data_IF_053339354059
#
_entry.id   IF_053339354059
#
_cell.length_a   1.000
_cell.length_b   1.000
_cell.length_c   1.000
_cell.angle_alpha   90.00
_cell.angle_beta   90.00
_cell.angle_gamma   90.00
#
_symmetry.space_group_name_H-M   'P 1'
#
loop_
_entity.id
_entity.type
_entity.pdbx_description
1 polymer ?
#
# COMPACT_ATOMS: atom_id res chain seq x y z
N UNK A 1 15.57 7.20 32.36
CA UNK A 1 14.68 6.39 33.89
C UNK A 1 14.56 4.99 33.71
N UNK A 2 14.08 4.29 32.70
CA UNK A 2 14.32 2.66 33.20
C UNK A 2 15.25 2.13 33.10
N UNK A 3 16.87 2.48 32.17
CA UNK A 3 17.89 1.85 32.64
C UNK A 3 18.75 2.27 34.39
N UNK A 4 18.38 3.38 35.11
CA UNK A 4 18.57 3.80 36.26
C UNK A 4 18.30 2.83 36.91
N UNK A 5 16.53 2.49 36.85
CA UNK A 5 15.94 1.20 37.43
C UNK A 5 16.30 0.31 37.83
N UNK A 6 16.57 -0.26 36.70
CA UNK A 6 17.75 -1.90 36.65
C UNK A 6 19.14 -1.64 37.52
N UNK A 7 19.69 -0.48 37.39
CA UNK A 7 21.09 -0.63 38.07
C UNK A 7 20.91 -0.45 39.40
N UNK A 8 19.38 0.68 39.58
CA UNK A 8 19.71 0.43 41.24
C UNK A 8 19.23 -0.76 41.96
N UNK A 9 18.34 -1.79 41.34
CA UNK A 9 18.00 -2.69 41.97
C UNK A 9 18.82 -3.61 41.77
N UNK A 10 19.89 -3.82 40.92
CA UNK A 10 21.11 -4.86 41.03
C UNK A 10 22.25 -4.77 42.04
N UNK A 11 22.20 -2.92 42.48
CA UNK A 11 22.80 -2.96 43.60
C UNK A 11 22.79 -2.54 45.03
N UNK A 12 21.52 -3.49 45.13
CA UNK A 12 20.53 -3.59 46.69
C UNK A 12 20.08 -5.05 46.51
N UNK A 13 20.58 -5.99 46.28
CA UNK A 13 20.45 -7.16 46.45
C UNK A 13 19.12 -7.57 47.54
N UNK A 14 17.94 -6.29 47.10
CA UNK A 14 16.96 -6.24 47.54
C UNK A 14 15.74 -7.38 46.95
N UNK A 15 15.40 -8.26 47.39
CA UNK A 15 14.26 -9.60 47.15
C UNK A 15 15.02 -11.10 46.69
N UNK A 16 14.49 -12.08 46.84
CA UNK A 16 14.76 -13.58 46.36
C UNK A 16 13.97 -13.52 44.73
N UNK A 17 14.71 -13.01 43.59
CA UNK A 17 14.15 -13.21 42.35
C UNK A 17 15.28 -12.43 41.35
N UNK A 18 15.43 -12.93 39.63
CA UNK A 18 16.66 -12.25 39.14
C UNK A 18 16.28 -10.67 39.08
N UNK A 19 16.99 -9.80 38.99
CA UNK A 19 16.59 -8.73 39.05
C UNK A 19 16.02 -7.93 37.91
N UNK A 20 16.23 -8.94 36.63
CA UNK A 20 15.50 -8.46 35.89
C UNK A 20 13.80 -8.93 35.89
N UNK A 21 13.69 -9.69 36.66
CA UNK A 21 12.01 -10.00 36.96
C UNK A 21 11.59 -9.07 37.90
N UNK A 22 12.69 -8.39 38.61
CA UNK A 22 12.09 -6.96 39.95
C UNK A 22 11.97 -5.70 39.23
N UNK A 23 12.58 -5.91 37.90
CA UNK A 23 12.79 -4.17 36.91
C UNK A 23 11.46 -4.84 36.39
N UNK A 24 11.84 -5.57 35.95
CA UNK A 24 9.55 -5.82 34.86
C UNK A 24 8.68 -5.59 35.76
N UNK A 25 8.40 -6.08 36.91
CA UNK A 25 7.60 -5.85 38.01
C UNK A 25 7.40 -4.56 38.58
N UNK A 26 8.23 -3.46 38.39
CA UNK A 26 8.54 -2.18 39.22
C UNK A 26 7.69 -1.54 38.12
N UNK A 27 8.74 -1.49 36.85
CA UNK A 27 7.91 -0.91 35.72
C UNK A 27 6.77 -1.16 35.12
N UNK A 28 5.94 -2.21 35.32
CA UNK A 28 4.82 -2.87 34.34
C UNK A 28 5.66 -3.21 32.95
N UNK A 29 6.61 -3.76 32.65
CA UNK A 29 6.68 -4.15 31.18
C UNK A 29 7.21 -5.47 31.38
N UNK A 30 7.05 -6.15 30.33
CA UNK A 30 7.58 -7.66 29.96
C UNK A 30 8.98 -8.09 30.48
N UNK A 31 9.04 -9.15 31.06
CA UNK A 31 10.23 -9.65 31.69
C UNK A 31 11.17 -9.70 30.67
N UNK A 32 11.30 -9.91 29.00
CA UNK A 32 11.71 -9.69 27.87
C UNK A 32 12.34 -8.67 28.11
N UNK A 33 11.74 -7.27 27.88
CA UNK A 33 12.26 -6.11 28.00
C UNK A 33 13.16 -6.00 29.20
N UNK A 34 12.38 -6.37 30.32
CA UNK A 34 13.84 -6.46 31.72
C UNK A 34 15.05 -6.92 31.10
N UNK A 35 14.93 -8.09 30.58
CA UNK A 35 15.95 -8.54 30.03
C UNK A 35 17.44 -7.64 29.27
N UNK A 36 16.08 -7.18 28.40
CA UNK A 36 17.16 -6.35 27.72
C UNK A 36 17.83 -5.27 27.82
N UNK A 37 16.96 -4.55 29.01
CA UNK A 37 17.60 -3.10 29.96
C UNK A 37 18.51 -3.96 30.33
N UNK A 38 18.56 -5.21 31.20
CA UNK A 38 20.23 -5.71 31.89
C UNK A 38 21.05 -5.45 30.77
N UNK A 39 21.04 -5.82 29.26
CA UNK A 39 22.24 -5.56 28.33
C UNK A 39 22.08 -4.43 28.02
N UNK A 40 21.63 -3.44 28.44
CA UNK A 40 21.47 -1.68 28.20
C UNK A 40 22.65 -1.54 28.33
N UNK A 41 23.96 -1.21 27.57
CA UNK A 41 24.62 -0.12 27.48
C UNK A 41 24.72 1.06 27.44
N UNK A 42 25.04 2.18 27.33
CA UNK A 42 24.57 3.78 26.70
C UNK A 42 25.34 3.87 24.71
N UNK A 43 25.95 2.07 24.85
CA UNK A 43 25.62 1.93 23.02
C UNK A 43 24.99 1.88 22.39
N UNK A 44 24.00 1.61 23.18
CA UNK A 44 22.94 0.48 22.54
C UNK A 44 21.76 1.57 21.94
N UNK A 45 21.68 2.81 22.02
CA UNK A 45 20.49 3.52 21.34
C UNK A 45 20.29 2.85 19.87
N UNK A 46 18.91 2.26 20.00
CA UNK A 46 18.24 1.66 18.92
C UNK A 46 18.66 2.57 17.64
N UNK A 47 18.93 2.05 16.61
CA UNK A 47 19.27 2.95 15.39
C UNK A 47 17.22 3.10 14.77
N UNK A 48 16.95 4.47 14.77
CA UNK A 48 15.43 4.20 14.03
C UNK A 48 15.73 3.92 12.81
N UNK A 49 14.82 2.74 12.18
CA UNK A 49 15.11 2.34 11.05
C UNK A 49 14.58 3.30 10.01
N UNK A 50 15.40 4.37 8.91
CA UNK A 50 14.75 5.21 8.25
C UNK A 50 13.84 4.23 7.33
N UNK A 51 12.80 4.99 7.03
CA UNK A 51 11.48 4.35 6.23
C UNK A 51 12.28 4.13 4.79
N UNK A 52 12.04 3.37 4.00
CA UNK A 52 12.18 3.08 2.62
C UNK A 52 11.26 4.25 1.75
N UNK A 53 12.52 4.54 1.01
CA UNK A 53 11.78 5.06 -0.21
C UNK A 53 10.25 4.78 -0.94
N UNK A 54 9.45 5.44 -1.19
CA UNK A 54 8.19 5.24 -2.17
C UNK A 54 8.77 5.21 -3.41
N UNK A 55 8.29 3.88 -4.14
CA UNK A 55 8.59 3.76 -5.60
C UNK A 55 8.03 5.05 -6.09
N UNK A 56 9.03 5.26 -7.26
CA UNK A 56 8.48 6.10 -8.14
C UNK A 56 7.17 5.79 -8.69
N UNK A 57 6.71 4.62 -9.41
CA UNK A 57 5.28 4.48 -9.46
C UNK A 57 4.20 4.34 -8.69
N UNK A 58 4.66 4.67 -7.28
CA UNK A 58 3.09 5.00 -6.37
C UNK A 58 2.93 6.01 -6.51
N UNK A 59 3.90 7.44 -7.14
CA UNK A 59 3.28 8.92 -7.20
C UNK A 59 3.56 9.06 -8.29
N UNK A 60 2.48 8.59 -9.82
CA UNK A 60 2.33 8.87 -11.16
C UNK A 60 1.23 10.17 -11.03
N UNK A 61 1.80 11.32 -12.01
CA UNK A 61 0.54 12.29 -12.33
C UNK A 61 -0.96 10.91 -12.65
N UNK A 62 -1.98 11.98 -12.01
CA UNK A 62 -3.00 12.00 -12.64
C UNK A 62 -3.42 11.04 -13.86
N UNK A 63 -2.82 11.96 -14.84
CA UNK A 63 -3.32 11.99 -16.31
C UNK A 63 -2.34 11.10 -16.97
N UNK A 64 -1.24 10.53 -16.75
CA UNK A 64 -0.94 9.07 -17.03
C UNK A 64 -1.49 8.15 -16.39
N UNK A 65 -2.06 8.24 -15.28
CA UNK A 65 -2.86 7.04 -14.47
C UNK A 65 -4.43 6.70 -15.52
N UNK A 66 -4.90 7.84 -16.03
CA UNK A 66 -5.57 8.09 -17.05
C UNK A 66 -5.63 7.64 -18.27
N UNK A 67 -4.81 7.91 -18.97
CA UNK A 67 -4.36 7.58 -20.46
C UNK A 67 -4.03 5.87 -20.13
N UNK A 68 -3.07 5.09 -19.46
CA UNK A 68 -2.90 4.12 -19.01
C UNK A 68 -4.14 3.33 -18.87
N UNK A 69 -5.35 3.78 -18.29
CA UNK A 69 -6.69 3.19 -18.21
C UNK A 69 -7.52 3.38 -19.69
N UNK A 70 -6.97 4.81 -20.80
CA UNK A 70 -7.45 4.63 -21.78
C UNK A 70 -7.12 3.34 -22.34
N UNK A 71 -6.01 2.99 -22.71
CA UNK A 71 -5.40 1.97 -23.81
C UNK A 71 -5.68 1.11 -23.02
N UNK A 72 -5.79 0.55 -21.82
CA UNK A 72 -6.47 -0.38 -21.45
C UNK A 72 -7.90 -1.10 -21.99
N UNK A 73 -8.64 0.16 -21.52
CA UNK A 73 -9.61 -0.27 -22.07
C UNK A 73 -10.01 -0.70 -23.51
N UNK A 74 -9.31 0.69 -24.47
CA UNK A 74 -8.87 0.19 -26.02
C UNK A 74 -8.70 -1.28 -26.59
N UNK A 75 -7.98 -1.44 -26.12
CA UNK A 75 -7.09 -3.17 -26.06
C UNK A 75 -8.36 -4.23 -25.74
N UNK A 76 -8.99 -4.18 -24.76
CA UNK A 76 -10.38 -4.99 -23.95
C UNK A 76 -11.32 -4.80 -24.92
N UNK A 77 -11.93 -3.47 -25.54
CA UNK A 77 -12.68 -3.23 -26.64
C UNK A 77 -12.60 -4.01 -27.63
N UNK A 78 -10.95 -3.76 -28.55
CA UNK A 78 -10.13 -4.61 -29.81
C UNK A 78 -10.34 -6.03 -29.62
N UNK A 79 -10.47 -6.82 -27.96
CA UNK A 79 -9.98 -8.24 -27.87
C UNK A 79 -9.01 -8.66 -28.60
N UNK A 80 -7.61 -7.19 -27.53
CA UNK A 80 -6.18 -7.97 -27.76
C UNK A 80 -6.12 -8.52 -26.55
N UNK A 81 -5.73 -9.52 -26.26
CA UNK A 81 -5.11 -10.07 -25.01
C UNK A 81 -3.83 -9.11 -24.36
N UNK A 82 -4.71 -9.03 -23.26
CA UNK A 82 -3.38 -7.41 -22.48
C UNK A 82 -2.33 -8.17 -21.92
N UNK A 83 -1.20 -8.51 -22.01
CA UNK A 83 -0.16 -9.12 -21.24
C UNK A 83 0.65 -7.55 -21.14
N UNK A 84 1.68 -7.66 -20.09
CA UNK A 84 2.29 -6.95 -19.56
C UNK A 84 3.56 -5.96 -20.92
N UNK A 85 4.31 -7.35 -21.71
CA UNK A 85 4.47 -6.65 -22.87
C UNK A 85 3.94 -6.23 -24.15
N UNK A 86 2.54 -6.44 -23.87
CA UNK A 86 1.67 -5.91 -25.20
C UNK A 86 1.34 -4.60 -24.60
N UNK A 87 1.07 -4.82 -23.96
CA UNK A 87 0.68 -3.23 -23.17
C UNK A 87 1.75 -1.96 -22.56
N UNK A 88 3.03 -2.85 -22.33
CA UNK A 88 4.42 -1.77 -22.42
C UNK A 88 4.61 -1.55 -23.81
N UNK A 89 4.71 -2.35 -24.87
CA UNK A 89 4.76 -1.94 -26.05
C UNK A 89 3.97 -0.77 -26.94
N UNK A 90 2.62 -0.84 -26.41
CA UNK A 90 1.53 0.14 -27.10
C UNK A 90 1.72 1.43 -26.16
N UNK A 91 1.98 1.10 -25.16
CA UNK A 91 2.15 2.88 -23.96
C UNK A 91 3.16 3.40 -24.51
N UNK A 92 4.43 2.55 -25.05
CA UNK A 92 5.72 3.38 -25.17
C UNK A 92 5.38 3.97 -26.58
N UNK A 93 4.56 2.93 -27.58
CA UNK A 93 4.57 3.40 -29.11
C UNK A 93 3.70 5.14 -29.08
N UNK A 94 2.48 4.97 -27.84
CA UNK A 94 1.79 6.34 -27.61
C UNK A 94 2.97 7.37 -27.10
N UNK A 95 4.03 7.24 -26.30
CA UNK A 95 5.18 7.66 -25.20
C UNK A 95 4.28 8.55 -24.25
N UNK A 96 3.61 7.71 -23.98
CA UNK A 96 2.89 7.72 -22.48
C UNK A 96 3.18 7.14 -20.97
N UNK A 97 3.95 5.78 -21.71
CA UNK A 97 4.64 5.54 -20.21
C UNK A 97 6.14 4.31 -20.50
N UNK A 98 7.14 5.33 -19.95
CA UNK A 98 8.67 4.44 -20.69
C UNK A 98 8.97 3.48 -19.32
N UNK A 99 8.79 2.79 -18.61
CA UNK A 99 9.18 2.13 -17.70
C UNK A 99 9.39 0.30 -17.74
N UNK A 100 10.03 0.28 -16.92
CA UNK A 100 10.32 -1.82 -16.71
C UNK A 100 9.14 -2.28 -16.54
N UNK A 101 9.00 -3.71 -16.89
CA UNK A 101 8.06 -4.83 -16.72
C UNK A 101 7.16 -4.63 -15.16
N UNK A 102 8.22 -4.56 -14.40
CA UNK A 102 8.02 -4.58 -12.85
C UNK A 102 7.27 -3.52 -12.46
N UNK A 103 7.76 -2.11 -12.49
CA UNK A 103 7.19 -1.16 -12.21
C UNK A 103 5.22 -1.27 -13.36
N UNK A 104 5.63 -1.59 -14.52
CA UNK A 104 4.07 -1.57 -14.80
C UNK A 104 3.56 -2.09 -14.28
N UNK A 105 3.70 -3.61 -13.58
CA UNK A 105 2.75 -4.32 -12.85
C UNK A 105 2.72 -3.82 -11.61
N UNK A 106 3.48 -3.15 -10.90
CA UNK A 106 2.88 -1.87 -9.74
C UNK A 106 1.91 -0.58 -10.24
N UNK A 107 1.89 -0.81 -11.20
CA UNK A 107 1.26 0.53 -11.57
C UNK A 107 -0.15 0.26 -11.82
N UNK A 108 0.00 -1.24 -12.61
CA UNK A 108 -1.31 -1.60 -12.73
C UNK A 108 -2.22 -1.87 -10.94
N UNK A 109 -1.51 -2.77 -10.85
CA UNK A 109 -1.82 -3.20 -8.99
C UNK A 109 -2.73 -1.59 -8.36
N UNK A 110 -1.62 -0.83 -8.52
CA UNK A 110 -2.22 0.47 -7.80
C UNK A 110 -3.37 1.21 -8.22
N UNK A 111 -3.81 0.80 -9.68
CA UNK A 111 -4.91 1.24 -10.52
C UNK A 111 -6.04 0.43 -10.79
N UNK A 112 -5.90 -0.58 -9.82
CA UNK A 112 -7.07 -1.68 -9.55
C UNK A 112 -7.13 -2.78 -10.36
N UNK A 113 -6.29 -3.11 -10.80
CA UNK A 113 -6.10 -4.41 -11.60
C UNK A 113 -5.13 -5.32 -11.31
N UNK A 114 -5.75 -7.08 -11.63
CA UNK A 114 -5.22 -7.75 -11.21
C UNK A 114 -5.42 -9.03 -12.33
N UNK A 115 -3.92 -9.77 -12.59
CA UNK A 115 -4.40 -11.17 -13.58
C UNK A 115 -4.76 -11.96 -12.69
N UNK A 116 -6.00 -12.38 -13.20
CA UNK A 116 -7.06 -13.48 -12.75
C UNK A 116 -6.70 -14.88 -13.91
N UNK A 117 -6.87 -16.05 -13.52
CA UNK A 117 -7.31 -17.01 -14.33
C UNK A 117 -8.80 -16.87 -15.49
N UNK A 118 -8.83 -16.79 -16.33
CA UNK A 118 -10.04 -17.37 -17.16
C UNK A 118 -10.00 -17.93 -18.09
N UNK A 119 -10.74 -18.53 -18.20
CA UNK A 119 -10.97 -20.11 -18.74
C UNK A 119 -9.82 -20.83 -19.06
N UNK A 120 -8.85 -20.21 -19.39
CA UNK A 120 -7.51 -21.48 -19.05
C UNK A 120 -6.54 -20.32 -19.07
N UNK A 121 -6.36 -19.27 -19.63
CA UNK A 121 -5.44 -18.12 -19.60
C UNK A 121 -5.43 -17.08 -18.47
N UNK A 122 -4.51 -16.13 -18.29
CA UNK A 122 -4.26 -14.90 -17.85
C UNK A 122 -4.80 -14.06 -18.11
N UNK A 123 -6.32 -13.50 -17.63
CA UNK A 123 -6.50 -11.66 -17.79
C UNK A 123 -6.60 -10.64 -17.29
N UNK A 124 -6.22 -9.57 -17.74
CA UNK A 124 -6.15 -8.46 -16.91
C UNK A 124 -7.60 -8.12 -16.24
N UNK A 125 -7.80 -8.41 -15.40
CA UNK A 125 -9.05 -7.53 -14.85
C UNK A 125 -9.09 -6.55 -13.76
N UNK A 126 -10.48 -5.52 -13.71
CA UNK A 126 -9.99 -4.79 -12.50
C UNK A 126 -10.54 -5.73 -11.04
N UNK A 127 -10.38 -5.35 -10.16
CA UNK A 127 -10.24 -5.59 -8.67
C UNK A 127 -11.66 -6.11 -8.54
N UNK A 128 -12.42 -6.89 -7.71
CA UNK A 128 -13.68 -7.05 -7.17
C UNK A 128 -14.46 -5.60 -6.84
N UNK A 129 -13.70 -5.56 -5.77
CA UNK A 129 -13.86 -3.61 -4.84
C UNK A 129 -14.24 -2.71 -5.90
N UNK A 130 -13.61 -2.67 -6.83
CA UNK A 130 -13.36 -1.79 -8.19
C UNK A 130 -14.44 -2.05 -8.95
N UNK A 131 -15.03 -2.87 -9.36
CA UNK A 131 -16.03 -3.27 -10.05
C UNK A 131 -17.46 -3.00 -9.17
N UNK A 132 -17.25 -2.90 -8.02
CA UNK A 132 -18.31 -3.09 -7.06
C UNK A 132 -18.88 -1.74 -6.80
N UNK A 133 -17.65 -0.47 -6.76
CA UNK A 133 -18.06 0.80 -6.33
C UNK A 133 -18.18 1.24 -7.87
N UNK A 134 -17.73 0.93 -8.70
CA UNK A 134 -17.82 1.29 -10.27
C UNK A 134 -19.89 1.05 -9.97
N UNK A 135 -19.97 -0.38 -10.24
CA UNK A 135 -21.48 -0.72 -10.90
C UNK A 135 -22.70 0.27 -9.78
N UNK A 136 -21.78 0.66 -8.28
CA UNK A 136 -23.05 1.35 -7.76
C UNK A 136 -22.86 3.06 -8.25
N UNK A 137 -21.91 3.17 -8.33
CA UNK A 137 -21.41 4.74 -8.85
C UNK A 137 -22.71 4.87 -10.08
N UNK A 138 -22.36 4.13 -10.99
CA UNK A 138 -23.10 4.11 -12.46
C UNK A 138 -24.82 3.67 -12.12
N UNK A 139 -25.10 3.01 -11.30
CA UNK A 139 -26.45 3.09 -10.98
C UNK A 139 -26.96 4.08 -10.46
N UNK A 140 -26.85 4.94 -9.13
CA UNK A 140 -27.00 5.69 -8.95
C UNK A 140 -26.77 7.11 -10.04
N UNK A 141 -25.82 7.12 -10.82
CA UNK A 141 -25.96 7.93 -12.08
C UNK A 141 -27.43 8.03 -13.46
N UNK A 142 -27.16 6.70 -13.45
CA UNK A 142 -28.66 6.36 -14.29
C UNK A 142 -29.59 6.81 -13.56
N UNK A 143 -30.19 6.69 -12.29
CA UNK A 143 -31.13 7.20 -11.25
C UNK A 143 -31.58 8.38 -11.39
N UNK A 144 -30.30 9.12 -11.42
CA UNK A 144 -29.75 10.83 -11.85
C UNK A 144 -30.35 11.08 -12.99
N UNK A 145 -29.25 10.42 -14.22
CA UNK A 145 -30.11 10.96 -15.46
C UNK A 145 -31.44 10.49 -15.61
N UNK A 146 -31.97 9.43 -15.03
CA UNK A 146 -33.79 9.26 -15.37
C UNK A 146 -35.04 9.74 -14.73
N UNK A 147 -34.18 10.60 -13.77
CA UNK A 147 -35.00 11.21 -12.72
C UNK A 147 -35.99 12.57 -13.37
N UNK A 148 -37.18 12.87 -13.09
CA UNK A 148 -37.93 14.28 -13.50
C UNK A 148 -36.83 15.14 -12.76
N UNK A 149 -36.91 15.02 -11.30
CA UNK A 149 -36.13 15.85 -11.38
C UNK A 149 -34.10 15.74 -11.26
N UNK A 150 -33.49 15.64 -12.22
CA UNK A 150 -32.07 15.86 -12.53
C UNK A 150 -31.46 16.54 -11.53
N UNK A 151 -30.23 16.43 -10.84
CA UNK A 151 -29.19 16.70 -10.42
C UNK A 151 -28.12 17.67 -10.61
N UNK A 152 -27.99 18.38 -10.98
CA UNK A 152 -26.39 18.97 -11.68
C UNK A 152 -25.03 17.95 -11.12
N UNK A 153 -24.88 17.57 -12.05
CA UNK A 153 -23.75 16.87 -11.75
C UNK A 153 -22.30 17.99 -12.16
N UNK A 154 -21.20 17.71 -11.20
CA UNK A 154 -20.95 18.82 -11.38
C UNK A 154 -19.19 18.64 -11.18
N UNK A 155 -18.30 18.13 -12.38
CA UNK A 155 -16.88 17.73 -12.22
C UNK A 155 -15.90 18.86 -11.69
N UNK A 156 -15.31 18.50 -10.49
CA UNK A 156 -14.42 19.32 -9.86
C UNK A 156 -12.73 18.76 -11.00
N UNK A 157 -12.73 19.68 -11.65
CA UNK A 157 -11.33 19.69 -12.13
C UNK A 157 -10.45 20.45 -12.22
N UNK A 158 -9.80 20.30 -11.04
CA UNK A 158 -8.64 20.72 -10.39
C UNK A 158 -7.36 20.45 -11.41
N UNK A 159 -7.12 21.76 -12.54
CA UNK A 159 -5.61 21.15 -13.60
C UNK A 159 -4.39 21.83 -12.68
#
# INVERSE_FOLDING_TARGET
MIANAYAFFKNKNLCLGSSAEITAKCLGISRNQGIKYKNFTDATARKIKRKRPKKATSDLDPNIKREVRLVLYDMVQNRIHVNLDTLGAELSAKFIYTYKRSSLALLLKNLGFSYKKDDSRRALMEKPHVVALRKVFLSKYMENVNSAEKKPFIYLNET
#
